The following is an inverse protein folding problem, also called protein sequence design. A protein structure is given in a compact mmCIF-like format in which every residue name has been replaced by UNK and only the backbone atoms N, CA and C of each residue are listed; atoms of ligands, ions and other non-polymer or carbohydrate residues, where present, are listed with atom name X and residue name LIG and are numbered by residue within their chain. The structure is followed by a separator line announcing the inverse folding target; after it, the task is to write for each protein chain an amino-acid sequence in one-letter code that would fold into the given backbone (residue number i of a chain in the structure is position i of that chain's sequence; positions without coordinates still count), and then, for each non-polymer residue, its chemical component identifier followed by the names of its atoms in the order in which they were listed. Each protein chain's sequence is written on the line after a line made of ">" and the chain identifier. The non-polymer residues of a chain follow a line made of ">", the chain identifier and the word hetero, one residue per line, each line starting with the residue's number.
data_IF_875983358272
#
_entry.id   IF_875983358272
#
_cell.length_a   1.000
_cell.length_b   1.000
_cell.length_c   1.000
_cell.angle_alpha   90.00
_cell.angle_beta   90.00
_cell.angle_gamma   90.00
#
_symmetry.space_group_name_H-M   'P 1'
#
loop_
_entity.id
_entity.type
_entity.pdbx_description
1 polymer ?
#
# COMPACT_ATOMS: atom_id res chain seq x y z
N UNK A 1 -2.46 -31.43 15.18
CA UNK A 1 -3.71 -31.05 15.58
C UNK A 1 -3.47 -29.47 14.35
N UNK A 2 -4.68 -29.42 13.52
CA UNK A 2 -4.91 -28.77 12.24
C UNK A 2 -5.22 -27.10 13.02
N UNK A 3 -4.43 -26.28 12.17
CA UNK A 3 -4.65 -24.78 12.75
C UNK A 3 -6.12 -24.32 12.64
N UNK A 4 -6.43 -23.58 13.73
CA UNK A 4 -7.71 -22.78 13.39
C UNK A 4 -7.31 -22.42 11.31
N UNK A 5 -8.23 -22.03 10.80
CA UNK A 5 -7.69 -21.94 9.46
C UNK A 5 -7.68 -20.28 9.54
N UNK A 6 -8.14 -19.40 10.26
CA UNK A 6 -8.72 -18.80 10.70
C UNK A 6 -7.52 -17.46 11.81
N UNK A 7 -6.60 -17.96 11.88
CA UNK A 7 -5.44 -17.47 12.74
C UNK A 7 -4.33 -16.58 12.29
N UNK A 8 -3.64 -15.56 12.36
CA UNK A 8 -2.87 -14.96 12.11
C UNK A 8 -1.95 -14.92 13.32
N UNK A 9 -0.50 -15.18 13.13
CA UNK A 9 0.62 -15.51 14.22
C UNK A 9 1.34 -14.75 13.64
N UNK A 10 1.15 -13.37 14.74
CA UNK A 10 1.92 -11.94 14.80
C UNK A 10 3.43 -11.54 15.39
N UNK A 11 4.50 -11.65 14.59
CA UNK A 11 5.50 -11.32 15.38
C UNK A 11 6.21 -10.20 15.16
N UNK A 12 6.21 -9.23 16.15
CA UNK A 12 6.76 -8.26 16.21
C UNK A 12 8.12 -7.74 16.86
N UNK A 13 9.43 -7.01 15.67
CA UNK A 13 10.59 -6.99 16.10
C UNK A 13 10.85 -5.72 15.34
N UNK A 14 12.14 -5.28 16.30
CA UNK A 14 12.52 -3.85 15.92
C UNK A 14 14.71 -3.99 15.81
N UNK A 15 14.40 -3.39 14.57
CA UNK A 15 16.25 -3.33 14.22
C UNK A 15 16.11 -2.50 13.43
N UNK A 16 17.37 -2.21 12.76
CA UNK A 16 17.61 -1.59 11.31
C UNK A 16 17.99 -2.62 10.59
N UNK A 17 18.06 -2.60 9.26
CA UNK A 17 18.90 -3.00 7.76
C UNK A 17 19.77 -2.07 7.67
N UNK A 18 21.36 -2.52 7.39
CA UNK A 18 21.97 -1.48 6.93
C UNK A 18 21.73 0.11 6.03
N UNK A 19 21.15 -0.59 5.29
CA UNK A 19 20.86 0.61 4.52
C UNK A 19 19.49 1.46 5.12
N UNK A 20 19.31 1.19 5.83
CA UNK A 20 18.07 2.00 6.59
C UNK A 20 19.21 2.77 7.26
N UNK A 21 18.71 3.98 7.60
CA UNK A 21 19.14 5.49 8.52
C UNK A 21 18.71 5.09 10.12
N UNK A 22 17.50 5.07 9.98
CA UNK A 22 16.90 4.75 11.22
C UNK A 22 16.40 3.53 11.56
N UNK A 23 16.09 3.16 13.14
CA UNK A 23 15.12 2.21 13.68
C UNK A 23 14.25 2.15 13.10
N UNK A 24 13.70 0.39 12.66
CA UNK A 24 11.75 0.24 12.34
C UNK A 24 11.57 -0.79 13.05
N UNK A 25 10.01 -0.77 13.34
CA UNK A 25 9.50 -1.78 13.95
C UNK A 25 9.26 -2.72 12.57
N UNK A 26 8.85 -3.68 13.11
CA UNK A 26 8.49 -4.57 11.59
C UNK A 26 7.62 -5.69 12.45
N UNK A 27 6.77 -5.79 11.57
CA UNK A 27 5.43 -6.67 11.98
C UNK A 27 5.32 -7.64 10.96
N UNK A 28 5.64 -9.02 11.56
CA UNK A 28 5.17 -9.99 10.65
C UNK A 28 4.11 -10.71 10.81
N UNK A 29 3.14 -10.68 9.86
CA UNK A 29 1.63 -11.14 10.23
C UNK A 29 2.33 -12.56 9.02
N UNK A 30 2.02 -14.04 9.78
CA UNK A 30 1.68 -15.08 9.33
C UNK A 30 0.71 -15.67 8.98
N UNK A 31 0.36 -15.91 8.32
CA UNK A 31 -1.42 -16.96 7.82
C UNK A 31 -1.26 -17.98 7.67
N UNK A 32 -2.11 -18.63 7.80
CA UNK A 32 -2.71 -20.24 7.92
C UNK A 32 -2.41 -20.63 6.43
N UNK A 33 -2.67 -19.89 5.74
CA UNK A 33 -2.41 -20.80 3.67
C UNK A 33 -0.73 -19.74 3.32
N UNK A 34 0.13 -19.69 3.98
CA UNK A 34 1.36 -19.62 4.55
C UNK A 34 2.12 -18.03 3.63
N UNK A 35 0.61 -17.25 3.38
CA UNK A 35 1.10 -16.24 2.94
C UNK A 35 1.65 -15.16 4.25
N UNK A 36 3.09 -14.38 3.72
CA UNK A 36 3.39 -13.66 5.14
C UNK A 36 3.32 -12.31 4.59
N UNK A 37 2.60 -10.89 5.45
CA UNK A 37 2.59 -9.85 5.13
C UNK A 37 3.72 -9.06 6.29
N UNK A 38 4.59 -8.18 5.85
CA UNK A 38 5.93 -7.42 6.22
C UNK A 38 4.99 -6.05 6.75
N UNK A 39 4.35 -5.30 8.01
CA UNK A 39 4.42 -4.10 7.92
C UNK A 39 5.96 -3.42 8.76
N UNK A 40 6.61 -2.44 7.85
CA UNK A 40 7.26 -1.61 8.49
C UNK A 40 7.04 -0.57 9.04
N UNK A 41 6.95 0.46 9.94
CA UNK A 41 7.14 1.68 11.11
C UNK A 41 7.93 2.51 11.56
N UNK A 42 8.84 3.67 11.04
CA UNK A 42 9.43 4.28 11.61
C UNK A 42 10.11 4.33 12.95
N UNK A 43 10.69 4.25 13.65
CA UNK A 43 10.35 4.15 15.62
C UNK A 43 10.74 5.72 15.74
N UNK A 44 9.28 6.17 16.19
CA UNK A 44 9.68 7.66 16.25
C UNK A 44 10.65 8.00 17.39
N UNK A 45 11.76 8.90 17.11
CA UNK A 45 12.59 9.16 18.61
C UNK A 45 11.45 9.61 19.45
N UNK A 46 11.53 8.55 20.69
CA UNK A 46 10.63 8.95 22.23
C UNK A 46 11.25 10.49 22.49
N UNK A 47 10.29 11.40 22.48
CA UNK A 47 10.86 12.28 23.30
C UNK A 47 10.40 12.49 25.11
N UNK A 48 12.08 11.92 25.31
CA UNK A 48 12.38 11.78 26.80
C UNK A 48 11.28 13.17 27.21
N UNK A 49 10.05 12.93 27.98
CA UNK A 49 9.12 13.89 29.02
C UNK A 49 9.21 13.59 30.02
N UNK A 50 10.55 13.85 30.47
CA UNK A 50 10.82 13.96 32.36
C UNK A 50 9.94 14.92 32.51
N UNK A 51 8.41 13.84 33.07
CA UNK A 51 7.48 14.32 34.24
C UNK A 51 8.84 14.55 35.61
N UNK A 52 8.72 15.90 35.63
CA UNK A 52 9.25 16.01 37.30
C UNK A 52 8.07 16.72 37.37
N UNK A 53 7.50 15.85 38.61
CA UNK A 53 6.79 15.73 39.70
C UNK A 53 7.03 17.57 40.38
N UNK A 54 5.69 18.26 40.21
CA UNK A 54 5.84 19.57 41.34
C UNK A 54 4.15 19.33 41.49
N UNK A 55 4.01 19.01 43.12
CA UNK A 55 2.71 19.31 43.46
C UNK A 55 2.79 20.52 44.34
N UNK A 56 1.97 21.10 43.98
CA UNK A 56 1.21 22.56 45.07
C UNK A 56 1.20 24.02 44.79
N UNK A 57 0.49 24.40 44.17
CA UNK A 57 -0.42 25.10 45.85
C UNK A 57 -2.22 25.56 45.49
N UNK A 58 -2.42 25.71 46.37
CA UNK A 58 -4.43 25.32 46.53
C UNK A 58 -4.39 27.08 47.36
N UNK A 59 -4.56 28.19 46.68
CA UNK A 59 -5.42 29.24 47.69
C UNK A 59 -6.75 29.72 46.87
N UNK A 60 -7.39 30.26 47.73
CA UNK A 60 -8.80 30.25 47.38
C UNK A 60 -9.44 31.62 47.27
N UNK A 61 -10.64 31.77 46.66
CA UNK A 61 -11.73 32.95 46.38
C UNK A 61 -11.64 34.17 46.66
N UNK A 62 -12.34 34.90 46.06
CA UNK A 62 -13.70 35.88 46.76
C UNK A 62 -14.21 36.58 45.40
N UNK A 63 -15.62 36.17 45.60
CA UNK A 63 -17.23 36.58 45.20
C UNK A 63 -17.27 38.55 44.48
N UNK A 64 -17.54 38.60 43.44
CA UNK A 64 -19.33 39.25 44.07
C UNK A 64 -19.66 39.99 42.53
N UNK A 65 -21.24 39.46 42.32
CA UNK A 65 -22.52 40.41 42.17
C UNK A 65 -22.17 41.29 40.80
N UNK A 66 -23.25 41.47 39.89
CA UNK A 66 -24.85 41.42 40.08
C UNK A 66 -25.06 42.17 38.63
N UNK A 67 -25.79 41.02 37.68
CA UNK A 67 -27.57 41.57 37.35
C UNK A 67 -27.50 42.57 36.46
N UNK A 68 -28.67 42.56 35.67
CA UNK A 68 -29.46 43.08 34.97
C UNK A 68 -28.86 43.75 33.56
N UNK A 69 -29.94 42.83 32.18
CA UNK A 69 -31.02 43.29 31.64
C UNK A 69 -30.90 44.71 30.24
N UNK A 70 -31.31 45.09 29.48
CA UNK A 70 -32.10 44.85 28.40
C UNK A 70 -32.13 45.15 27.19
N UNK A 71 -32.21 43.99 26.48
CA UNK A 71 -33.48 44.12 25.37
C UNK A 71 -33.95 45.42 24.20
N UNK A 72 -34.17 44.29 23.04
CA UNK A 72 -34.87 45.60 22.00
C UNK A 72 -34.18 45.48 20.38
N UNK A 73 -34.80 45.02 19.57
CA UNK A 73 -35.68 45.14 18.43
C UNK A 73 -35.03 45.30 17.21
N UNK A 74 -34.73 44.33 16.17
CA UNK A 74 -35.62 43.87 14.77
C UNK A 74 -36.28 45.04 14.35
N UNK A 75 -36.11 44.93 13.04
CA UNK A 75 -36.76 45.21 11.46
C UNK A 75 -36.31 44.41 10.50
N UNK A 76 -37.42 43.74 9.68
CA UNK A 76 -37.52 43.37 8.42
C UNK A 76 -37.75 44.74 7.28
N UNK A 77 -37.54 44.23 6.21
CA UNK A 77 -38.42 43.86 5.01
C UNK A 77 -37.42 43.62 3.52
N UNK A 78 -38.33 42.71 3.05
CA UNK A 78 -38.49 42.46 1.08
C UNK A 78 -37.31 42.90 0.51
N UNK A 79 -37.19 42.05 -1.04
CA UNK A 79 -37.99 42.27 -2.15
C UNK A 79 -36.75 42.58 -3.28
N UNK A 80 -37.11 41.40 -4.52
CA UNK A 80 -36.32 41.97 -5.72
C UNK A 80 -35.92 40.70 -6.33
N UNK A 81 -36.57 40.34 -7.50
CA UNK A 81 -35.80 39.50 -8.56
C UNK A 81 -34.66 40.10 -9.20
N UNK A 82 -33.84 39.69 -9.87
CA UNK A 82 -33.62 39.21 -11.79
C UNK A 82 -32.50 38.89 -12.26
N UNK A 83 -32.45 37.79 -12.65
CA UNK A 83 -31.98 37.25 -14.23
C UNK A 83 -31.10 38.22 -14.75
N UNK A 84 -29.60 37.62 -15.39
CA UNK A 84 -29.12 37.34 -16.40
C UNK A 84 -28.42 38.31 -17.44
N UNK A 85 -27.32 38.45 -17.80
CA UNK A 85 -26.75 38.31 -19.19
C UNK A 85 -25.33 37.98 -19.73
N UNK A 86 -25.23 37.20 -20.63
CA UNK A 86 -24.04 37.01 -21.30
C UNK A 86 -23.41 37.83 -22.34
N UNK A 87 -21.99 38.08 -22.29
CA UNK A 87 -21.74 38.21 -23.19
C UNK A 87 -20.58 37.91 -24.11
N UNK A 88 -20.16 37.71 -25.51
CA UNK A 88 -19.40 36.29 -26.06
C UNK A 88 -18.83 37.47 -27.27
N UNK A 89 -17.61 36.60 -27.59
CA UNK A 89 -16.83 37.39 -28.85
C UNK A 89 -15.49 38.42 -28.60
N UNK A 90 -14.40 37.78 -29.28
CA UNK A 90 -13.28 38.76 -29.53
C UNK A 90 -12.28 38.03 -30.25
N UNK A 91 -12.39 37.41 -31.97
CA UNK A 91 -11.61 36.96 -32.40
C UNK A 91 -9.92 37.70 -32.62
N UNK A 92 -8.67 37.07 -33.10
CA UNK A 92 -7.67 37.66 -33.40
C UNK A 92 -6.67 36.63 -33.98
N UNK A 93 -6.27 37.24 -35.00
CA UNK A 93 -5.49 37.21 -36.83
C UNK A 93 -4.36 36.29 -36.41
N UNK A 94 -4.03 35.45 -37.59
CA UNK A 94 -2.78 34.76 -38.27
C UNK A 94 -1.57 35.55 -38.10
N UNK A 95 -0.26 35.27 -37.82
CA UNK A 95 0.86 35.35 -38.47
C UNK A 95 1.89 33.57 -38.43
N UNK A 96 2.98 33.41 -39.62
CA UNK A 96 3.51 32.74 -39.76
C UNK A 96 5.06 32.49 -39.31
N UNK A 97 5.88 31.71 -39.35
CA UNK A 97 7.00 31.38 -39.84
C UNK A 97 8.40 31.28 -38.84
N UNK A 98 8.64 30.34 -39.23
CA UNK A 98 10.47 30.12 -38.58
C UNK A 98 10.91 29.02 -37.76
N UNK A 99 11.74 28.22 -38.41
CA UNK A 99 12.71 27.34 -37.29
C UNK A 99 13.28 28.22 -36.22
N UNK A 100 13.66 27.25 -34.94
CA UNK A 100 15.01 27.12 -34.74
C UNK A 100 15.05 26.61 -33.39
N UNK A 101 16.02 25.69 -33.88
CA UNK A 101 16.57 24.70 -32.48
C UNK A 101 17.40 25.40 -31.58
N UNK A 102 17.37 25.13 -30.43
CA UNK A 102 18.16 25.47 -29.69
C UNK A 102 18.06 24.99 -28.02
N UNK A 103 18.86 24.35 -27.61
CA UNK A 103 19.81 23.98 -26.42
C UNK A 103 18.81 24.06 -25.26
N UNK A 104 18.65 22.81 -24.37
CA UNK A 104 18.15 22.70 -23.48
C UNK A 104 19.30 23.29 -22.20
N UNK A 105 18.87 24.80 -21.91
CA UNK A 105 19.01 25.11 -20.91
C UNK A 105 19.34 24.47 -19.43
N UNK A 106 20.75 24.58 -19.14
CA UNK A 106 20.85 24.23 -17.38
C UNK A 106 20.63 25.77 -17.14
N UNK A 107 19.80 25.59 -16.03
CA UNK A 107 19.85 26.70 -14.86
C UNK A 107 20.07 26.02 -13.69
N UNK A 108 21.11 25.82 -13.27
CA UNK A 108 21.80 25.28 -11.51
C UNK A 108 21.24 26.73 -10.75
N UNK A 109 19.90 26.47 -10.18
CA UNK A 109 19.67 27.26 -9.06
C UNK A 109 19.68 26.50 -7.98
N UNK A 110 20.46 27.30 -6.47
CA UNK A 110 20.79 26.38 -5.55
C UNK A 110 20.17 26.10 -4.45
N UNK A 111 20.45 25.18 -4.34
CA UNK A 111 19.95 24.33 -2.64
C UNK A 111 19.11 25.28 -1.79
N UNK A 112 17.24 23.85 -1.86
CA UNK A 112 17.14 23.33 -1.47
C UNK A 112 16.41 22.15 -1.34
N UNK A 113 17.27 20.83 -1.43
CA UNK A 113 17.16 19.50 -1.12
C UNK A 113 16.01 18.86 -0.15
N UNK A 114 14.71 19.24 -0.64
CA UNK A 114 13.51 18.57 -0.11
C UNK A 114 13.78 17.33 0.01
N UNK A 115 14.54 16.49 0.98
CA UNK A 115 14.57 15.35 1.11
C UNK A 115 13.58 14.86 1.23
N UNK A 116 13.77 14.11 0.03
CA UNK A 116 12.44 13.26 -1.06
C UNK A 116 11.98 11.94 0.23
N UNK A 117 10.74 11.86 0.79
CA UNK A 117 10.53 11.22 1.54
C UNK A 117 10.57 9.12 1.17
N UNK A 118 11.50 8.91 1.33
CA UNK A 118 11.86 7.92 0.88
C UNK A 118 10.99 6.46 1.57
N UNK A 119 10.18 5.90 0.49
CA UNK A 119 8.98 5.14 1.16
C UNK A 119 9.64 3.66 0.69
N UNK A 120 9.19 3.43 1.98
CA UNK A 120 9.63 1.71 2.07
C UNK A 120 8.66 0.08 2.35
N UNK A 121 8.54 -0.57 1.65
CA UNK A 121 7.01 -1.51 1.66
C UNK A 121 8.01 -3.28 1.31
N UNK A 122 7.09 -3.84 1.81
CA UNK A 122 7.33 -5.35 1.84
C UNK A 122 5.94 -5.96 0.98
N UNK A 123 6.47 -7.03 0.20
CA UNK A 123 5.79 -7.78 -0.91
C UNK A 123 6.35 -8.93 -1.10
N UNK A 124 5.12 -9.87 -2.02
CA UNK A 124 5.87 -11.23 -2.07
C UNK A 124 6.14 -11.91 -0.88
N UNK A 125 5.49 -12.04 0.17
CA UNK A 125 5.89 -12.75 1.69
C UNK A 125 5.06 -13.88 1.46
N UNK A 126 6.32 -15.45 1.88
CA UNK A 126 6.00 -16.06 2.37
C UNK A 126 6.14 -16.75 3.56
N UNK A 127 5.84 -17.69 4.22
CA UNK A 127 5.93 -18.29 5.55
C UNK A 127 6.14 -19.62 5.48
N UNK A 128 7.31 -21.12 5.56
CA UNK A 128 7.11 -22.04 5.71
C UNK A 128 7.71 -22.88 7.79
N UNK A 129 6.84 -23.65 7.96
CA UNK A 129 7.06 -23.85 9.50
C UNK A 129 8.42 -24.78 9.11
N UNK A 130 9.59 -24.09 10.14
CA UNK A 130 10.48 -25.23 9.56
C UNK A 130 10.33 -26.58 10.35
N UNK A 131 10.62 -27.35 10.06
CA UNK A 131 10.79 -28.97 10.78
C UNK A 131 11.34 -29.53 11.87
N UNK A 132 11.27 -29.25 12.98
CA UNK A 132 12.36 -29.94 14.07
C UNK A 132 12.74 -31.52 13.60
N UNK A 133 13.92 -32.12 13.31
CA UNK A 133 14.91 -33.20 12.84
C UNK A 133 14.54 -34.37 13.57
N UNK A 134 14.02 -34.00 15.10
CA UNK A 134 14.24 -34.50 16.17
C UNK A 134 12.74 -34.91 17.01
N UNK A 135 12.34 -36.03 16.78
CA UNK A 135 11.16 -36.18 17.15
C UNK A 135 11.74 -36.56 18.87
N UNK A 136 10.30 -35.90 19.48
CA UNK A 136 10.22 -35.89 21.40
C UNK A 136 10.39 -34.90 21.85
N UNK A 137 9.50 -33.93 21.72
CA UNK A 137 9.68 -32.88 22.53
C UNK A 137 7.77 -32.23 22.27
N UNK A 138 7.13 -32.31 22.90
CA UNK A 138 5.91 -31.60 23.44
C UNK A 138 5.62 -30.23 22.30
N UNK A 139 3.97 -30.70 22.95
CA UNK A 139 2.73 -29.64 22.02
C UNK A 139 2.92 -27.88 22.54
N UNK A 140 4.31 -27.48 23.32
CA UNK A 140 4.92 -26.62 24.13
C UNK A 140 5.73 -25.53 23.14
N UNK A 141 6.63 -26.44 21.81
CA UNK A 141 7.76 -25.37 21.41
C UNK A 141 7.07 -24.62 20.29
N UNK A 142 7.71 -23.14 20.50
CA UNK A 142 6.84 -21.93 19.90
C UNK A 142 7.74 -22.09 17.95
N UNK A 143 6.31 -22.06 17.55
CA UNK A 143 6.51 -22.19 15.91
C UNK A 143 7.96 -21.40 15.61
N UNK A 144 9.27 -21.97 15.09
CA UNK A 144 9.69 -21.19 13.83
C UNK A 144 9.36 -21.33 12.52
N UNK A 145 9.61 -20.50 11.99
CA UNK A 145 9.42 -19.78 10.41
C UNK A 145 10.58 -19.32 9.57
N UNK A 146 10.97 -20.05 8.76
CA UNK A 146 11.53 -19.65 7.42
C UNK A 146 10.55 -18.41 6.71
N UNK A 147 11.02 -17.41 6.58
CA UNK A 147 10.35 -16.11 5.96
C UNK A 147 10.98 -16.01 4.73
N UNK A 148 10.41 -15.89 3.48
CA UNK A 148 11.32 -14.62 2.23
C UNK A 148 9.85 -14.26 1.91
N UNK A 149 10.45 -12.74 2.05
CA UNK A 149 9.97 -11.41 1.68
C UNK A 149 10.81 -10.53 0.14
N UNK A 150 10.12 -9.69 -0.56
CA UNK A 150 10.98 -8.51 -0.90
C UNK A 150 11.05 -7.06 -0.55
N UNK A 151 11.70 -6.56 -0.17
CA UNK A 151 11.20 -4.94 -0.18
C UNK A 151 11.67 -3.78 -0.93
N UNK A 152 10.37 -3.36 -1.53
CA UNK A 152 10.96 -2.16 -2.53
C UNK A 152 11.04 -0.68 -2.08
N UNK A 153 12.14 -0.06 -1.64
CA UNK A 153 12.17 1.03 -1.74
C UNK A 153 12.21 1.98 -2.31
N UNK A 154 11.37 3.47 -2.50
CA UNK A 154 11.26 4.61 -3.83
C UNK A 154 11.59 5.83 -3.09
N UNK A 155 11.39 6.69 -3.88
CA UNK A 155 11.47 8.12 -3.52
C UNK A 155 10.81 8.75 -4.76
N UNK A 156 10.13 9.84 -4.65
CA UNK A 156 9.92 10.83 -5.53
C UNK A 156 10.88 12.32 -5.25
N UNK A 157 12.26 12.15 -6.04
CA UNK A 157 12.54 13.64 -5.73
C UNK A 157 13.01 14.30 -6.33
N UNK A 158 13.40 15.53 -6.66
CA UNK A 158 13.66 16.76 -7.57
C UNK A 158 14.55 15.94 -9.07
N UNK A 159 15.32 14.95 -8.32
CA UNK A 159 16.28 14.54 -9.52
C UNK A 159 15.44 13.13 -10.02
N UNK A 160 14.10 12.79 -10.13
CA UNK A 160 13.54 11.76 -11.00
C UNK A 160 13.03 10.75 -9.48
N UNK A 161 12.67 9.85 -10.35
CA UNK A 161 11.89 8.95 -9.28
C UNK A 161 13.12 7.43 -9.42
N UNK A 162 13.34 7.00 -8.52
CA UNK A 162 14.28 5.91 -8.24
C UNK A 162 13.83 5.05 -7.58
N UNK A 163 13.68 3.77 -7.57
CA UNK A 163 13.79 2.36 -6.58
C UNK A 163 14.62 1.12 -6.83
N UNK A 164 14.74 0.69 -5.75
CA UNK A 164 15.38 -0.62 -5.49
C UNK A 164 14.55 -1.84 -4.77
N UNK A 165 15.15 -2.95 -5.18
CA UNK A 165 14.18 -3.97 -4.38
C UNK A 165 15.31 -4.99 -4.45
N UNK A 166 14.38 -5.57 -3.00
CA UNK A 166 16.00 -5.90 -2.00
C UNK A 166 15.05 -7.27 -1.95
N UNK A 167 15.84 -8.53 -1.73
CA UNK A 167 15.11 -9.93 -1.26
C UNK A 167 15.77 -10.08 0.07
N UNK A 168 14.57 -10.48 0.57
CA UNK A 168 14.98 -10.92 1.85
C UNK A 168 14.78 -12.71 2.53
N UNK A 169 15.47 -13.24 2.97
CA UNK A 169 15.19 -14.81 3.98
C UNK A 169 15.91 -13.97 4.96
N UNK A 170 15.12 -14.73 6.32
CA UNK A 170 15.47 -14.81 7.74
C UNK A 170 14.42 -16.27 8.21
N UNK A 171 15.18 -16.36 9.72
CA UNK A 171 14.46 -17.10 10.39
C UNK A 171 13.64 -16.31 11.78
N UNK A 172 12.57 -16.59 11.70
CA UNK A 172 11.50 -15.86 13.03
C UNK A 172 11.03 -16.83 13.73
N UNK A 173 11.16 -16.55 15.12
CA UNK A 173 10.90 -16.79 16.52
C UNK A 173 10.64 -16.51 17.87
N UNK A 174 9.60 -16.36 18.38
CA UNK A 174 9.00 -15.13 19.42
C UNK A 174 9.99 -15.27 20.04
N UNK A 175 11.40 -16.15 20.72
CA UNK A 175 12.34 -15.88 21.42
C UNK A 175 13.62 -14.90 20.76
N UNK A 176 13.77 -15.65 19.69
CA UNK A 176 15.14 -14.56 19.15
C UNK A 176 14.97 -13.31 18.07
N UNK A 177 13.45 -13.31 17.96
CA UNK A 177 12.92 -12.21 17.16
C UNK A 177 13.08 -12.93 15.52
N UNK A 178 13.48 -11.96 14.43
CA UNK A 178 13.92 -12.03 13.15
C UNK A 178 15.73 -12.35 12.88
N UNK A 179 16.17 -12.94 12.00
CA UNK A 179 17.92 -13.46 11.75
C UNK A 179 17.47 -13.73 10.60
N UNK A 180 18.23 -13.08 9.34
CA UNK A 180 17.95 -12.80 8.08
C UNK A 180 19.23 -12.40 7.49
N UNK A 181 19.51 -12.68 5.57
CA UNK A 181 19.86 -12.27 5.33
C UNK A 181 19.27 -11.65 4.32
N UNK A 182 19.80 -9.86 3.46
CA UNK A 182 19.46 -9.93 2.19
C UNK A 182 20.17 -9.32 1.28
N UNK A 183 19.69 -9.35 0.01
CA UNK A 183 20.82 -8.72 -1.31
C UNK A 183 19.87 -8.13 -2.14
N UNK A 184 20.57 -7.08 -2.60
CA UNK A 184 19.86 -5.86 -3.68
C UNK A 184 19.47 -7.06 -5.05
N UNK A 185 18.83 -6.74 -5.59
CA UNK A 185 18.53 -7.41 -7.05
C UNK A 185 19.19 -6.61 -7.75
N UNK A 186 19.80 -5.73 -8.03
CA UNK A 186 20.95 -4.80 -9.00
C UNK A 186 22.45 -5.62 -9.01
N UNK A 187 22.50 -5.68 -7.19
CA UNK A 187 23.97 -6.83 -7.23
C UNK A 187 24.31 -7.84 -6.82
N UNK A 188 25.49 -8.36 -6.65
CA UNK A 188 25.92 -9.50 -6.55
C UNK A 188 25.54 -10.58 -5.32
N UNK A 189 25.01 -11.57 -6.15
CA UNK A 189 24.62 -11.94 -4.47
C UNK A 189 25.29 -12.77 -3.74
N UNK A 190 26.87 -12.73 -3.91
CA UNK A 190 28.07 -12.63 -2.70
C UNK A 190 28.13 -11.43 -1.72
N UNK A 191 27.22 -10.56 -2.30
CA UNK A 191 27.15 -9.65 -1.16
C UNK A 191 26.17 -9.04 -0.37
N UNK A 192 25.52 -10.48 0.24
CA UNK A 192 24.25 -10.49 0.91
C UNK A 192 24.68 -10.44 2.06
N UNK A 193 23.97 -9.43 3.02
CA UNK A 193 23.92 -8.85 4.07
C UNK A 193 23.46 -9.37 5.29
N UNK A 194 23.96 -9.53 6.29
CA UNK A 194 22.95 -10.14 7.56
C UNK A 194 22.55 -9.55 8.32
N UNK A 195 20.97 -9.26 8.88
CA UNK A 195 20.35 -8.61 10.01
C UNK A 195 19.54 -9.13 10.88
N UNK A 196 19.45 -8.58 11.75
CA UNK A 196 18.96 -8.86 13.00
C UNK A 196 18.00 -8.03 13.68
N UNK A 197 16.68 -8.59 14.05
CA UNK A 197 15.66 -7.28 14.54
C UNK A 197 15.23 -8.55 15.68
N UNK A 198 15.00 -7.30 17.28
CA UNK A 198 15.27 -7.86 18.12
C UNK A 198 13.76 -8.23 18.94
N UNK A 199 13.26 -9.44 19.60
CA UNK A 199 11.76 -9.30 19.43
C UNK A 199 11.07 -8.34 20.44
N UNK A 200 10.19 -7.76 20.43
CA UNK A 200 9.14 -6.99 20.79
C UNK A 200 8.31 -7.53 21.63
N UNK A 201 7.21 -8.26 20.41
CA UNK A 201 5.69 -9.05 21.16
C UNK A 201 5.41 -9.98 20.06
N UNK A 202 4.81 -10.89 20.67
CA UNK A 202 4.10 -11.96 20.07
C UNK A 202 2.26 -12.32 20.17
N UNK A 203 1.77 -12.47 19.24
CA UNK A 203 0.47 -12.28 19.93
C UNK A 203 -0.28 -13.32 18.36
N UNK A 204 -0.76 -13.99 18.59
CA UNK A 204 -2.07 -14.87 17.87
C UNK A 204 -3.37 -14.24 17.87
N UNK A 205 -4.26 -13.82 16.48
CA UNK A 205 -5.06 -13.17 16.69
C UNK A 205 -6.21 -13.93 15.69
N UNK A 206 -7.33 -13.66 15.78
CA UNK A 206 -8.57 -14.35 14.92
C UNK A 206 -8.58 -13.55 13.75
N UNK A 207 -8.24 -13.76 12.39
CA UNK A 207 -8.41 -13.05 11.32
C UNK A 207 -10.05 -13.09 10.82
N UNK A 208 -10.56 -11.81 11.25
CA UNK A 208 -12.29 -11.64 10.80
C UNK A 208 -12.42 -11.29 9.21
N UNK A 209 -11.61 -10.98 8.50
CA UNK A 209 -12.18 -10.65 7.00
C UNK A 209 -10.88 -11.06 6.56
N UNK A 210 -10.85 -12.80 6.09
CA UNK A 210 -9.82 -13.19 5.07
C UNK A 210 -10.18 -12.85 3.53
N UNK A 211 -9.37 -12.60 2.38
CA UNK A 211 -9.48 -11.83 1.52
C UNK A 211 -9.89 -13.42 0.48
N UNK A 212 -9.23 -14.88 1.01
CA UNK A 212 -9.47 -15.64 0.31
C UNK A 212 -10.55 -17.30 1.01
N UNK A 213 -11.86 -17.44 0.51
CA UNK A 213 -11.89 -17.52 -0.66
C UNK A 213 -12.76 -16.24 -0.86
N UNK A 214 -12.73 -15.89 -2.47
CA UNK A 214 -13.56 -14.98 -2.90
C UNK A 214 -15.13 -15.16 -2.81
N UNK A 215 -15.59 -14.57 -2.73
CA UNK A 215 -17.45 -14.70 -2.51
C UNK A 215 -17.95 -13.19 -3.25
N UNK A 216 -18.91 -13.32 -3.84
CA UNK A 216 -19.95 -12.15 -4.60
C UNK A 216 -20.00 -11.33 -3.13
N UNK A 217 -20.13 -9.65 -3.80
CA UNK A 217 -19.51 -8.60 -2.75
C UNK A 217 -18.99 -7.38 -3.51
N UNK A 218 -18.40 -6.55 -2.61
CA UNK A 218 -17.95 -4.81 -2.54
C UNK A 218 -16.76 -5.10 -1.60
N UNK A 219 -15.25 -4.90 -2.45
CA UNK A 219 -14.05 -5.18 -1.46
C UNK A 219 -13.50 -3.76 -1.93
N UNK A 220 -12.96 -3.52 -1.21
CA UNK A 220 -12.34 -2.03 -1.04
C UNK A 220 -10.50 -2.60 -0.52
N UNK A 221 -9.73 -2.50 -1.50
CA UNK A 221 -8.34 -2.90 -1.87
C UNK A 221 -7.26 -2.04 -1.57
N UNK A 222 -5.76 -2.02 -1.21
CA UNK A 222 -4.92 -0.58 -1.15
C UNK A 222 -3.54 -1.33 -1.33
N UNK A 223 -2.89 -1.07 -1.91
CA UNK A 223 -1.48 -1.24 -2.13
C UNK A 223 -0.87 -0.81 -3.16
N UNK A 224 0.21 -1.95 -3.98
CA UNK A 224 1.19 -1.20 -4.56
C UNK A 224 1.00 -2.17 -6.38
N UNK A 225 0.99 -1.42 -7.80
CA UNK A 225 1.92 -1.98 -8.41
C UNK A 225 2.95 -1.72 -8.57
N UNK A 226 4.08 -2.80 -8.77
CA UNK A 226 5.56 -2.71 -9.42
C UNK A 226 5.71 -3.41 -11.08
N UNK A 227 6.53 -2.25 -11.67
CA UNK A 227 6.71 -2.36 -13.09
C UNK A 227 8.15 -2.71 -13.12
N UNK A 228 7.88 -3.72 -14.38
CA UNK A 228 9.30 -4.87 -14.68
C UNK A 228 10.92 -3.54 -14.55
N UNK A 229 10.88 -2.48 -14.71
CA UNK A 229 11.46 -1.19 -14.35
C UNK A 229 11.38 -0.93 -13.03
N UNK A 230 10.92 -1.55 -11.69
CA UNK A 230 10.93 -1.36 -10.69
C UNK A 230 10.19 -0.28 -10.20
N UNK A 231 9.16 0.29 -11.04
CA UNK A 231 8.69 1.70 -10.60
C UNK A 231 7.70 1.64 -10.25
N UNK A 232 7.28 2.66 -9.02
CA UNK A 232 6.23 1.81 -8.21
C UNK A 232 5.12 3.16 -7.90
N UNK A 233 3.72 2.11 -8.07
CA UNK A 233 2.64 2.94 -7.92
C UNK A 233 1.47 2.24 -6.71
N UNK A 234 1.84 3.77 -6.23
CA UNK A 234 0.47 2.79 -4.83
C UNK A 234 -0.52 3.28 -5.65
N UNK A 235 -1.80 2.52 -4.84
CA UNK A 235 -2.96 2.36 -6.17
C UNK A 235 -4.41 2.13 -5.01
N UNK A 236 -5.26 2.84 -4.51
CA UNK A 236 -6.66 1.82 -4.23
C UNK A 236 -7.48 1.52 -5.41
N UNK A 237 -8.21 0.40 -4.95
CA UNK A 237 -9.05 -0.48 -5.71
C UNK A 237 -9.99 -1.00 -5.20
N UNK A 238 -11.68 -0.85 -5.97
CA UNK A 238 -12.49 -1.02 -5.53
C UNK A 238 -13.65 -2.06 -6.27
N UNK A 239 -13.46 -2.94 -5.76
CA UNK A 239 -13.93 -4.15 -6.98
C UNK A 239 -15.18 -4.51 -6.35
N UNK A 240 -16.01 -4.73 -7.20
CA UNK A 240 -17.28 -5.94 -7.02
C UNK A 240 -17.53 -7.38 -7.68
N UNK A 241 -17.44 -8.07 -6.87
CA UNK A 241 -18.06 -9.30 -7.74
C UNK A 241 -19.30 -9.85 -7.52
N UNK A 242 -19.77 -10.20 -8.64
CA UNK A 242 -21.51 -10.83 -9.08
C UNK A 242 -21.51 -11.74 -9.14
N UNK A 243 -22.32 -12.62 -8.21
CA UNK A 243 -22.48 -14.06 -8.24
C UNK A 243 -22.47 -14.86 -9.90
N UNK A 244 -22.73 -14.14 -11.09
CA UNK A 244 -22.53 -14.76 -12.16
C UNK A 244 -20.70 -14.62 -12.68
N UNK A 245 -20.17 -14.41 -11.79
CA UNK A 245 -18.93 -14.63 -12.24
C UNK A 245 -17.81 -13.33 -13.06
N UNK A 246 -18.64 -12.20 -12.76
CA UNK A 246 -18.22 -11.10 -13.65
C UNK A 246 -17.81 -10.45 -12.41
N UNK A 247 -16.26 -9.41 -12.56
CA UNK A 247 -15.92 -8.39 -11.89
C UNK A 247 -16.05 -7.08 -12.39
N UNK A 248 -16.41 -6.18 -11.72
CA UNK A 248 -16.40 -4.83 -12.10
C UNK A 248 -15.73 -4.23 -11.09
N UNK A 249 -15.28 -2.76 -11.46
CA UNK A 249 -14.57 -1.36 -10.49
C UNK A 249 -14.08 -0.73 -10.61
N UNK A 250 -13.44 -0.06 -9.54
CA UNK A 250 -12.89 1.23 -9.99
C UNK A 250 -11.27 1.07 -9.73
N UNK A 251 -9.72 1.76 -10.49
CA UNK A 251 -8.44 2.20 -9.71
C UNK A 251 -8.20 3.03 -9.63
N UNK A 252 -7.31 3.86 -8.63
CA UNK A 252 -7.03 4.81 -8.79
C UNK A 252 -5.22 4.87 -8.45
N UNK A 253 -4.38 4.98 -9.25
CA UNK A 253 -2.69 5.12 -9.05
C UNK A 253 -2.65 6.63 -8.51
N UNK A 254 -2.29 6.55 -7.01
CA UNK A 254 -1.29 7.97 -6.41
C UNK A 254 -0.26 8.26 -6.85
N UNK A 255 -0.04 9.20 -7.10
CA UNK A 255 -0.84 10.71 -6.64
C UNK A 255 -1.79 10.91 -7.36
N UNK A 256 -2.14 10.33 -9.05
CA UNK A 256 -2.86 10.54 -9.73
C UNK A 256 -4.65 10.52 -9.30
N UNK A 257 -5.63 11.74 -9.42
CA UNK A 257 -6.63 11.93 -9.38
C UNK A 257 -7.46 11.06 -10.25
N UNK A 258 -6.74 10.39 -11.34
CA UNK A 258 -7.54 9.56 -12.81
C UNK A 258 -7.92 8.51 -12.20
N UNK A 259 -9.43 7.90 -11.83
CA UNK A 259 -10.18 6.65 -11.20
C UNK A 259 -10.59 6.01 -12.57
N UNK A 260 -9.67 5.02 -12.97
CA UNK A 260 -9.89 4.10 -14.18
C UNK A 260 -10.78 2.64 -13.62
N UNK A 261 -11.57 2.69 -14.88
CA UNK A 261 -12.91 1.78 -14.46
C UNK A 261 -11.91 0.14 -15.01
N UNK A 262 -12.23 -0.42 -14.21
CA UNK A 262 -12.07 -1.81 -14.21
C UNK A 262 -13.10 -3.00 -14.64
N UNK A 263 -12.93 -3.92 -15.36
CA UNK A 263 -14.19 -5.14 -15.63
C UNK A 263 -13.39 -6.50 -15.98
N UNK A 264 -13.98 -7.18 -15.90
CA UNK A 264 -13.36 -9.00 -15.64
C UNK A 264 -14.16 -9.82 -15.00
N UNK A 265 -13.38 -10.92 -15.47
CA UNK A 265 -13.99 -11.91 -13.99
C UNK A 265 -13.39 -12.66 -13.29
N UNK A 266 -14.03 -13.48 -12.54
CA UNK A 266 -13.60 -14.26 -11.26
C UNK A 266 -14.21 -15.15 -11.06
N UNK A 267 -13.66 -16.14 -9.69
CA UNK A 267 -13.61 -17.09 -9.41
C UNK A 267 -13.19 -17.49 -7.95
N UNK A 268 -13.81 -18.62 -7.21
CA UNK A 268 -13.26 -18.28 -5.80
C UNK A 268 -11.73 -18.29 -5.30
N UNK A 269 -11.22 -18.70 -6.43
CA UNK A 269 -9.23 -19.37 -6.50
C UNK A 269 -8.72 -17.70 -7.41
N UNK A 270 -9.56 -16.82 -7.79
CA UNK A 270 -8.47 -15.54 -8.91
C UNK A 270 -9.72 -14.54 -9.37
N UNK A 271 -9.23 -13.66 -9.84
CA UNK A 271 -9.61 -12.72 -10.29
C UNK A 271 -8.81 -12.20 -11.91
N UNK A 272 -9.20 -11.92 -12.81
CA UNK A 272 -8.75 -11.48 -14.08
C UNK A 272 -9.79 -10.13 -14.35
N UNK A 273 -9.11 -8.87 -14.84
CA UNK A 273 -9.71 -8.04 -15.32
C UNK A 273 -8.83 -6.84 -16.27
N UNK A 274 -9.26 -6.33 -17.08
CA UNK A 274 -8.68 -5.45 -17.96
C UNK A 274 -9.19 -3.98 -17.01
N UNK A 275 -7.94 -3.26 -17.01
CA UNK A 275 -7.69 -1.75 -16.91
C UNK A 275 -7.69 -0.58 -17.91
N UNK A 276 -7.55 0.41 -18.01
CA UNK A 276 -8.02 1.16 -19.31
C UNK A 276 -7.47 2.92 -18.34
N UNK A 277 -5.96 2.87 -18.77
CA UNK A 277 -5.65 4.35 -18.15
C UNK A 277 -5.29 5.09 -19.55
N UNK A 278 -5.55 6.40 -19.10
CA UNK A 278 -5.64 7.70 -20.22
C UNK A 278 -4.17 8.19 -20.01
N UNK A 279 -3.52 8.35 -20.51
CA UNK A 279 -2.39 9.05 -21.00
C UNK A 279 -2.38 10.28 -22.29
N UNK A 280 -2.02 11.47 -22.17
CA UNK A 280 -1.60 12.60 -22.98
C UNK A 280 -3.05 12.17 -24.43
N UNK A 281 -4.02 11.89 -23.70
CA UNK A 281 -5.48 12.03 -24.77
C UNK A 281 -5.44 10.16 -25.60
N UNK A 282 -4.56 9.46 -25.22
CA UNK A 282 -4.30 7.99 -25.62
C UNK A 282 -4.50 7.22 -24.45
N UNK A 283 -5.33 5.57 -24.54
CA UNK A 283 -5.81 5.24 -24.35
C UNK A 283 -5.19 3.74 -23.89
N UNK A 284 -4.41 3.42 -22.75
CA UNK A 284 -4.14 2.24 -22.69
C UNK A 284 -4.48 1.17 -21.68
N UNK A 285 -4.71 -0.22 -22.59
CA UNK A 285 -5.36 -1.03 -21.88
C UNK A 285 -4.21 -2.13 -20.73
N UNK A 286 -4.38 -2.65 -19.80
CA UNK A 286 -3.17 -3.11 -19.30
C UNK A 286 -4.27 -4.85 -18.82
N UNK A 287 -3.84 -5.52 -18.84
CA UNK A 287 -4.75 -7.11 -18.44
C UNK A 287 -4.19 -7.48 -16.80
N UNK A 288 -4.90 -7.80 -15.98
CA UNK A 288 -4.26 -7.48 -14.50
C UNK A 288 -4.76 -9.32 -14.35
N UNK A 289 -4.22 -9.97 -13.57
CA UNK A 289 -4.33 -11.20 -13.18
C UNK A 289 -4.24 -11.53 -11.75
N UNK A 290 -4.70 -11.37 -11.07
CA UNK A 290 -4.94 -11.68 -9.29
C UNK A 290 -5.11 -13.12 -8.42
N UNK A 291 -4.54 -13.51 -7.38
CA UNK A 291 -4.49 -14.68 -6.70
C UNK A 291 -4.80 -14.37 -5.35
N UNK A 292 -6.25 -14.58 -4.79
CA UNK A 292 -6.21 -14.19 -3.18
C UNK A 292 -5.74 -15.16 -2.34
N UNK A 293 -4.91 -14.73 -1.48
CA UNK A 293 -4.30 -15.43 -0.20
C UNK A 293 -4.91 -14.45 1.16
N UNK A 294 -4.98 -15.16 1.93
CA UNK A 294 -5.88 -14.64 3.53
C UNK A 294 -4.85 -12.99 3.74
N UNK A 295 -3.60 -12.82 3.14
CA UNK A 295 -3.37 -11.63 3.69
C UNK A 295 -3.68 -10.19 2.39
N UNK A 296 -4.32 -10.66 1.35
CA UNK A 296 -4.39 -9.73 0.69
C UNK A 296 -4.82 -10.55 -1.07
N UNK A 297 -4.80 -10.35 -2.28
CA UNK A 297 -4.21 -10.02 -3.73
C UNK A 297 -2.87 -9.97 -4.29
N UNK A 298 -2.37 -10.89 -4.66
CA UNK A 298 -1.40 -11.13 -5.44
C UNK A 298 -1.63 -11.02 -6.48
N UNK A 299 -0.58 -11.04 -7.79
CA UNK A 299 -0.61 -10.90 -9.32
C UNK A 299 0.62 -10.29 -9.97
N UNK A 300 0.27 -10.01 -11.20
CA UNK A 300 1.09 -9.54 -12.15
C UNK A 300 -0.26 -9.09 -13.26
N UNK A 301 0.45 -8.07 -14.29
CA UNK A 301 0.29 -7.36 -14.98
C UNK A 301 0.59 -7.16 -16.00
N UNK A 302 0.27 -6.40 -16.96
CA UNK A 302 0.67 -6.51 -18.91
C UNK A 302 0.09 -6.01 -19.49
N UNK A 303 0.61 -5.55 -20.49
CA UNK A 303 -0.01 -4.45 -21.12
C UNK A 303 -0.50 -5.64 -22.34
N UNK A 304 -1.96 -5.02 -22.77
CA UNK A 304 -3.05 -5.98 -23.12
C UNK A 304 -2.38 -6.40 -24.95
N UNK A 305 -1.74 -4.91 -25.06
CA UNK A 305 -1.62 -5.04 -27.08
C UNK A 305 -0.35 -5.66 -26.88
N UNK A 306 1.12 -5.87 -26.09
CA UNK A 306 1.91 -6.74 -26.16
C UNK A 306 1.99 -7.73 -26.65
N UNK A 307 2.20 -7.55 -28.15
CA UNK A 307 2.60 -8.77 -28.72
C UNK A 307 3.96 -9.64 -28.75
N UNK A 308 4.11 -10.73 -28.72
CA UNK A 308 5.20 -11.24 -28.45
C UNK A 308 6.39 -10.77 -29.74
N UNK A 309 7.30 -9.68 -29.41
CA UNK A 309 7.94 -9.14 -29.95
C UNK A 309 8.93 -8.94 -29.21
N UNK A 310 9.83 -9.35 -29.10
CA UNK A 310 11.75 -9.94 -28.11
C UNK A 310 12.37 -8.39 -28.10
N UNK A 311 11.63 -7.24 -28.90
CA UNK A 311 12.22 -5.98 -28.75
C UNK A 311 12.32 -4.77 -27.96
N UNK A 312 11.64 -4.86 -26.85
CA UNK A 312 11.42 -3.70 -25.83
C UNK A 312 12.38 -3.43 -25.40
N UNK A 313 13.64 -1.84 -26.10
CA UNK A 313 14.23 -1.75 -25.32
C UNK A 313 14.40 -1.70 -24.14
N UNK A 314 14.90 -1.72 -22.78
CA UNK A 314 14.54 -1.71 -21.64
C UNK A 314 15.05 0.03 -20.99
N UNK A 315 15.28 1.09 -22.01
CA UNK A 315 15.99 2.09 -21.85
C UNK A 315 14.70 3.30 -22.64
N UNK A 316 13.53 2.73 -22.68
CA UNK A 316 12.40 3.38 -23.51
C UNK A 316 11.28 3.84 -22.05
N UNK A 317 11.50 3.26 -21.10
CA UNK A 317 11.40 3.62 -19.63
C UNK A 317 9.67 3.27 -19.54
N UNK A 318 8.58 2.87 -20.71
CA UNK A 318 8.09 2.54 -20.05
C UNK A 318 7.60 0.82 -19.76
N UNK A 319 7.25 0.30 -18.42
CA UNK A 319 6.93 -0.84 -18.21
C UNK A 319 5.80 -1.33 -18.64
N UNK A 320 6.36 -2.36 -19.61
CA UNK A 320 5.24 -3.49 -20.34
C UNK A 320 4.25 -4.67 -19.50
N UNK A 321 4.55 -4.94 -18.11
CA UNK A 321 4.22 -5.79 -17.24
C UNK A 321 4.93 -5.37 -16.16
N UNK A 322 4.48 -6.36 -14.63
CA UNK A 322 4.82 -6.17 -13.60
C UNK A 322 3.78 -7.03 -12.79
N UNK A 323 4.12 -6.18 -11.41
CA UNK A 323 3.58 -7.65 -10.43
C UNK A 323 2.66 -6.30 -9.66
N UNK A 324 1.26 -7.00 -9.01
CA UNK A 324 0.60 -6.23 -7.90
C UNK A 324 0.74 -6.93 -6.79
N UNK A 325 0.44 -6.38 -5.42
CA UNK A 325 0.26 -6.74 -3.97
C UNK A 325 -0.69 -5.40 -3.46
N UNK A 326 -2.12 -6.41 -3.09
CA UNK A 326 -2.87 -5.68 -2.86
C UNK A 326 -3.53 -6.04 -1.31
N UNK A 327 -3.57 -5.10 -0.12
CA UNK A 327 -4.35 -5.44 1.07
C UNK A 327 -5.69 -5.09 0.58
N UNK A 328 -6.39 -6.24 1.76
CA UNK A 328 -7.89 -5.86 1.82
C UNK A 328 -8.09 -5.28 2.81
N UNK A 329 -8.62 -4.02 2.60
CA UNK A 329 -9.11 -2.79 3.73
C UNK A 329 -10.64 -3.32 4.01
N UNK A 330 -11.64 -3.33 3.32
CA UNK A 330 -12.91 -3.53 3.56
C UNK A 330 -13.41 -4.25 2.67
N UNK A 331 -14.55 -5.66 3.42
CA UNK A 331 -15.39 -6.28 2.57
C UNK A 331 -16.62 -6.25 2.99
N UNK A 332 -17.54 -5.95 1.88
CA UNK A 332 -19.36 -6.51 2.31
C UNK A 332 -19.44 -7.32 1.03
N UNK A 333 -19.78 -8.54 2.20
CA UNK A 333 -19.96 -9.82 0.93
C UNK A 333 -21.50 -10.29 0.82
N UNK A 334 -21.87 -10.62 -0.49
CA UNK A 334 -23.36 -11.00 -0.24
C UNK A 334 -23.59 -12.35 -0.85
N UNK A 335 -24.58 -12.98 0.28
CA UNK A 335 -24.99 -14.27 0.26
C UNK A 335 -25.34 -14.57 -1.35
N UNK A 336 -24.78 -15.80 -1.70
CA UNK A 336 -25.50 -16.43 -2.56
C UNK A 336 -25.70 -18.12 -2.92
N UNK A 337 -26.74 -18.51 -3.44
CA UNK A 337 -26.94 -19.69 -3.41
C UNK A 337 -25.77 -20.57 -4.41
N UNK A 338 -25.09 -20.14 -4.97
CA UNK A 338 -24.18 -20.48 -5.59
C UNK A 338 -22.56 -20.61 -4.39
N UNK A 339 -22.40 -19.54 -3.76
CA UNK A 339 -21.46 -19.97 -3.12
C UNK A 339 -21.94 -19.92 -1.59
N UNK A 340 -22.84 -20.12 -1.40
CA UNK A 340 -23.33 -20.45 0.27
C UNK A 340 -22.20 -21.09 1.12
N UNK A 341 -21.50 -22.17 0.92
CA UNK A 341 -20.40 -22.76 1.60
C UNK A 341 -19.28 -21.82 2.07
N UNK A 342 -19.03 -20.89 1.64
CA UNK A 342 -17.63 -20.27 1.34
C UNK A 342 -17.80 -18.87 1.70
N UNK A 343 -19.32 -18.56 2.71
CA UNK A 343 -19.86 -17.63 2.68
C UNK A 343 -19.80 -17.05 4.77
N UNK A 344 -18.85 -16.03 4.69
CA UNK A 344 -18.28 -15.92 6.07
C UNK A 344 -19.66 -16.12 7.37
N UNK A 345 -19.37 -17.01 8.28
CA UNK A 345 -20.50 -17.60 8.99
C UNK A 345 -20.63 -16.47 9.96
#
# INVERSE_FOLDING_TARGET
>A
MARDPETVEIFECEGSFSFLREPQRFTFRVHSDSSLRVDIEPLQPQLLTTASRSLGDVHTRHDTTAAAAIDIERRDREGGESTIELEEEGELDDHTGAEDGDTMGEEAGANDAVEGDVKLMAYDGRALVEMQQDQEAAASVPACYVVHFKLVQWSRGAQGVWSQIIKCVARISRKHGALGRFVELRENADEAQEFTLKPVAYRVESLLSPLHPLTPGQYDLRGITIGENAFVYECNMTITLQANGMVSGTSQELPFAQECPLAGAWTCDGLNFLLQYEMHGNKHTYVYFGTPFQSGLRGIWQNSELRVVDNVDPRTGTAERGCLELELVSATRVWSEKYHKDYPA
#
